data_IF_590742551132
#
_entry.id   IF_590742551132
#
_cell.length_a   1.000
_cell.length_b   1.000
_cell.length_c   1.000
_cell.angle_alpha   90.00
_cell.angle_beta   90.00
_cell.angle_gamma   90.00
#
_symmetry.space_group_name_H-M   'P 1'
#
loop_
_entity.id
_entity.type
_entity.pdbx_description
1 polymer ?
#
# COMPACT_ATOMS: atom_id res chain seq x y z
N UNK A 1 8.83 15.64 7.56
CA UNK A 1 8.41 16.94 6.95
C UNK A 1 7.06 17.77 6.54
N UNK A 2 6.18 17.76 7.39
CA UNK A 2 5.44 18.53 7.12
C UNK A 2 4.94 19.57 6.52
N UNK A 3 4.40 20.12 5.86
CA UNK A 3 4.46 21.16 4.83
C UNK A 3 3.02 21.47 4.52
N UNK A 4 2.31 22.60 4.67
CA UNK A 4 1.49 23.63 3.60
C UNK A 4 2.25 24.03 2.62
N UNK A 5 1.53 22.97 1.77
CA UNK A 5 2.09 23.90 0.68
C UNK A 5 1.09 24.44 -0.85
N UNK A 6 1.48 25.94 -0.42
CA UNK A 6 0.60 26.64 -1.33
C UNK A 6 0.67 26.81 -2.79
N UNK A 7 1.24 26.18 -3.13
CA UNK A 7 1.69 26.12 -4.70
C UNK A 7 2.67 24.88 -5.11
N UNK A 8 2.57 24.28 -6.21
CA UNK A 8 3.47 23.34 -7.20
C UNK A 8 4.92 24.03 -6.83
N UNK A 9 5.07 25.42 -7.52
CA UNK A 9 6.54 26.16 -7.17
C UNK A 9 7.39 26.09 -5.92
N UNK A 10 6.12 26.03 -4.62
CA UNK A 10 7.33 25.89 -3.65
C UNK A 10 7.15 24.30 -3.27
N UNK A 11 6.72 23.38 -3.34
CA UNK A 11 7.46 21.95 -3.25
C UNK A 11 8.36 21.59 -4.22
N UNK A 12 8.63 22.26 -5.92
CA UNK A 12 9.82 21.77 -6.64
C UNK A 12 10.75 22.78 -5.75
N UNK A 13 10.63 23.31 -5.17
CA UNK A 13 11.90 24.42 -4.82
C UNK A 13 12.41 24.01 -3.67
N UNK A 14 11.89 23.16 -2.48
CA UNK A 14 12.40 22.44 -1.50
C UNK A 14 13.18 20.98 -2.35
N UNK A 15 12.56 20.35 -3.34
CA UNK A 15 13.08 19.16 -2.98
C UNK A 15 14.50 19.22 -4.61
N UNK A 16 14.57 20.38 -4.85
CA UNK A 16 15.86 20.95 -5.51
C UNK A 16 16.78 21.36 -4.55
N UNK A 17 16.49 22.27 -3.52
CA UNK A 17 16.92 22.27 -2.33
C UNK A 17 17.34 21.32 -1.20
N UNK A 18 16.56 19.87 -1.51
CA UNK A 18 16.38 18.66 -0.43
C UNK A 18 16.63 17.53 -1.32
N UNK A 19 17.95 17.38 -1.80
CA UNK A 19 18.28 15.92 -2.34
C UNK A 19 18.30 14.75 -1.97
N UNK A 20 18.41 14.71 -0.85
CA UNK A 20 18.92 13.82 0.44
C UNK A 20 17.39 13.11 0.89
N UNK A 21 16.32 14.42 0.22
CA UNK A 21 14.97 14.00 0.66
C UNK A 21 14.51 12.44 0.53
N UNK A 22 14.30 11.70 1.48
CA UNK A 22 13.84 10.24 0.94
C UNK A 22 12.39 9.45 1.26
N UNK A 23 11.70 10.80 1.65
CA UNK A 23 10.24 10.68 2.33
C UNK A 23 9.44 12.01 2.33
N UNK A 24 8.61 11.80 1.69
CA UNK A 24 7.58 12.91 1.27
C UNK A 24 6.08 12.57 1.82
N UNK A 25 5.97 13.09 2.75
CA UNK A 25 4.40 13.04 3.02
C UNK A 25 3.78 15.04 3.03
N UNK A 26 3.00 14.52 2.23
CA UNK A 26 1.39 15.79 1.62
C UNK A 26 0.50 15.75 2.34
N UNK A 27 -0.02 16.94 2.97
CA UNK A 27 -1.31 17.11 3.62
C UNK A 27 -2.40 17.36 2.24
N UNK A 28 -3.16 17.75 1.89
CA UNK A 28 -4.17 17.45 0.86
C UNK A 28 -4.25 18.90 1.31
N UNK A 29 -4.59 19.87 1.75
CA UNK A 29 -5.03 20.76 2.55
C UNK A 29 -4.52 22.04 1.88
N UNK A 30 -3.59 21.94 1.19
CA UNK A 30 -3.20 23.32 0.37
C UNK A 30 -2.81 23.19 -1.11
N UNK A 31 -3.18 22.25 -1.70
CA UNK A 31 -3.31 21.83 -3.10
C UNK A 31 -4.66 22.93 -4.11
N UNK A 32 -4.06 23.90 -4.61
CA UNK A 32 -5.22 25.18 -4.98
C UNK A 32 -5.04 25.39 -6.48
N UNK A 33 -3.54 25.18 -7.06
CA UNK A 33 -3.51 25.00 -8.35
C UNK A 33 -3.25 23.84 -8.95
N UNK A 34 -3.96 23.55 -10.59
CA UNK A 34 -3.94 22.63 -11.78
C UNK A 34 -2.26 22.82 -12.18
N UNK A 35 -1.47 24.20 -11.96
CA UNK A 35 -0.28 24.29 -12.78
C UNK A 35 0.69 23.02 -12.57
N UNK A 36 0.96 22.35 -13.17
CA UNK A 36 1.82 21.52 -13.30
C UNK A 36 3.11 22.00 -13.69
N UNK A 37 4.18 22.20 -12.58
CA UNK A 37 5.48 22.24 -12.66
C UNK A 37 6.06 20.92 -13.63
N UNK A 38 6.10 20.70 -14.77
CA UNK A 38 7.12 19.65 -15.22
C UNK A 38 8.80 19.71 -14.69
N UNK A 39 8.84 19.40 -14.04
CA UNK A 39 10.15 18.71 -13.49
C UNK A 39 10.81 17.89 -13.63
N UNK A 40 10.75 17.60 -14.62
CA UNK A 40 12.10 16.42 -15.13
C UNK A 40 13.46 16.21 -13.69
N UNK A 41 13.45 15.45 -13.02
CA UNK A 41 15.21 15.32 -13.10
C UNK A 41 15.60 15.22 -11.42
N UNK A 42 14.88 16.04 -10.04
CA UNK A 42 14.90 16.04 -9.26
C UNK A 42 14.78 14.92 -8.08
N UNK A 43 13.65 14.11 -8.51
CA UNK A 43 12.75 13.91 -7.67
C UNK A 43 13.41 11.98 -7.56
N UNK A 44 14.62 11.93 -7.98
CA UNK A 44 15.21 10.17 -7.87
C UNK A 44 15.26 9.31 -6.93
N UNK A 45 15.44 10.14 -5.61
CA UNK A 45 15.76 9.97 -4.13
C UNK A 45 14.54 9.89 -3.13
N UNK A 46 13.58 10.23 -3.85
CA UNK A 46 12.35 9.60 -2.89
C UNK A 46 11.75 8.10 -2.92
N UNK A 47 12.10 7.89 -1.86
CA UNK A 47 11.54 6.36 -1.79
C UNK A 47 10.23 6.00 -1.47
N UNK A 48 9.52 6.54 -0.55
CA UNK A 48 8.34 6.95 -0.12
C UNK A 48 7.67 8.01 0.27
N UNK A 49 6.25 7.86 -0.29
CA UNK A 49 5.02 9.15 -0.21
C UNK A 49 4.00 8.36 0.83
N UNK A 50 3.48 9.80 1.37
CA UNK A 50 2.97 9.14 2.18
C UNK A 50 1.66 10.42 1.92
N UNK A 51 0.31 10.17 1.75
CA UNK A 51 -0.86 11.20 1.40
C UNK A 51 -1.67 10.93 2.14
N UNK A 52 -2.39 12.40 3.19
CA UNK A 52 -2.97 12.64 4.73
C UNK A 52 -3.66 13.00 3.85
N UNK A 53 -5.19 13.19 3.89
CA UNK A 53 -6.13 13.56 3.89
C UNK A 53 -6.53 14.10 4.87
N UNK A 54 -7.04 15.26 4.51
CA UNK A 54 -7.78 16.13 6.13
C UNK A 54 -9.10 16.49 5.41
N UNK A 55 -10.29 16.05 6.20
CA UNK A 55 -11.66 15.88 6.22
C UNK A 55 -11.86 17.60 6.27
N UNK A 56 -11.73 18.90 5.30
CA UNK A 56 -12.40 19.80 5.45
C UNK A 56 -13.41 20.42 4.41
N UNK A 57 -13.67 19.92 3.46
CA UNK A 57 -14.59 20.33 2.42
C UNK A 57 -15.03 19.56 1.63
N UNK A 58 -16.11 19.50 1.12
CA UNK A 58 -17.31 18.53 0.07
C UNK A 58 -16.65 18.62 -1.37
N UNK A 59 -15.49 19.65 -1.28
CA UNK A 59 -15.24 19.57 -3.35
C UNK A 59 -14.34 18.75 -3.70
N UNK A 60 -15.32 17.34 -3.87
CA UNK A 60 -14.79 16.43 -4.41
C UNK A 60 -13.62 16.35 -5.74
N UNK A 61 -13.65 17.33 -6.17
CA UNK A 61 -13.29 17.31 -7.85
C UNK A 61 -11.72 17.73 -7.80
N UNK A 62 -11.25 18.60 -6.58
CA UNK A 62 -9.62 19.20 -6.58
C UNK A 62 -8.73 17.65 -5.77
N UNK A 63 -8.90 16.61 -5.34
CA UNK A 63 -8.19 15.55 -4.86
C UNK A 63 -7.64 15.04 -6.49
N UNK A 64 -8.49 14.46 -7.18
CA UNK A 64 -7.96 13.39 -8.35
C UNK A 64 -6.33 14.23 -9.28
N UNK A 65 -6.69 15.54 -9.02
CA UNK A 65 -5.63 16.29 -9.67
C UNK A 65 -4.38 15.81 -9.39
N UNK A 66 -4.60 15.81 -7.86
CA UNK A 66 -2.80 16.11 -7.26
C UNK A 66 -2.27 14.44 -6.69
N UNK A 67 -3.47 13.94 -6.47
CA UNK A 67 -2.75 12.10 -6.65
C UNK A 67 -2.43 11.88 -8.04
N UNK A 68 -3.01 12.19 -8.89
CA UNK A 68 -2.11 12.42 -10.89
C UNK A 68 -0.99 12.53 -10.58
N UNK A 69 -1.18 14.04 -10.50
CA UNK A 69 0.17 14.83 -10.41
C UNK A 69 1.79 14.06 -9.82
N UNK A 70 1.25 13.65 -8.48
CA UNK A 70 1.94 13.24 -7.68
C UNK A 70 2.91 11.57 -8.21
N UNK A 71 1.61 10.87 -8.82
CA UNK A 71 2.20 9.67 -9.59
C UNK A 71 2.93 9.42 -10.97
N UNK A 72 2.11 10.40 -11.71
CA UNK A 72 2.52 10.65 -13.14
C UNK A 72 3.99 10.76 -13.13
N UNK A 73 4.53 11.82 -12.27
CA UNK A 73 6.02 11.99 -12.50
C UNK A 73 7.05 11.18 -11.75
N UNK A 74 6.30 10.22 -10.66
CA UNK A 74 7.33 9.83 -9.71
C UNK A 74 7.68 8.08 -10.36
N UNK A 75 8.68 7.43 -9.43
CA UNK A 75 8.88 6.08 -9.30
C UNK A 75 9.11 5.82 -8.00
N UNK A 76 7.76 6.26 -6.90
CA UNK A 76 7.81 5.78 -6.05
C UNK A 76 8.08 4.12 -5.36
N UNK A 77 9.00 3.44 -4.73
CA UNK A 77 8.83 2.17 -4.53
C UNK A 77 7.71 1.61 -3.35
N UNK A 78 7.19 3.00 -2.37
CA UNK A 78 6.37 2.39 -1.63
C UNK A 78 5.79 3.60 -1.38
N UNK A 79 4.25 3.16 -1.51
CA UNK A 79 3.08 4.22 -0.96
C UNK A 79 2.90 3.97 0.38
N UNK A 80 2.84 4.96 1.75
CA UNK A 80 2.66 4.72 2.56
C UNK A 80 1.25 5.55 3.46
N UNK A 81 0.81 5.03 4.39
CA UNK A 81 -0.55 5.91 5.49
C UNK A 81 -1.46 6.04 4.17
N UNK A 82 -1.96 6.22 3.01
CA UNK A 82 -2.77 6.40 1.99
C UNK A 82 -4.47 6.36 2.78
N UNK A 83 -4.93 7.79 3.06
CA UNK A 83 -6.00 8.69 3.16
C UNK A 83 -6.68 9.25 1.47
N UNK A 84 -6.90 8.01 0.71
CA UNK A 84 -7.72 8.76 -0.17
C UNK A 84 -8.79 7.50 -0.56
N UNK A 85 -9.46 7.84 -1.53
CA UNK A 85 -11.07 7.15 -1.96
C UNK A 85 -10.80 6.03 -2.83
N UNK A 86 -11.11 4.48 -2.95
CA UNK A 86 -11.02 3.57 -3.16
C UNK A 86 -10.13 3.86 -5.21
N UNK A 87 -11.54 4.01 -6.02
CA UNK A 87 -11.19 5.10 -7.06
C UNK A 87 -10.12 5.93 -7.45
N UNK A 88 -9.98 7.05 -6.31
CA UNK A 88 -8.74 7.61 -6.64
C UNK A 88 -7.53 6.62 -6.70
N UNK A 89 -7.00 5.81 -5.93
CA UNK A 89 -5.88 5.01 -5.50
C UNK A 89 -5.52 3.66 -6.46
N UNK A 90 -7.23 3.06 -7.05
CA UNK A 90 -6.71 2.64 -8.72
C UNK A 90 -6.28 3.41 -9.33
N UNK A 91 -6.95 4.72 -9.42
CA UNK A 91 -6.40 5.54 -10.87
C UNK A 91 -4.68 6.09 -10.46
N UNK A 92 -4.45 5.61 -9.10
CA UNK A 92 -2.62 6.29 -9.04
C UNK A 92 -1.88 4.84 -8.80
N UNK A 93 -2.55 4.01 -8.79
CA UNK A 93 -1.44 2.28 -8.90
C UNK A 93 -1.85 1.98 -10.37
N UNK A 94 -2.37 2.71 -11.28
CA UNK A 94 -2.74 2.42 -12.60
C UNK A 94 -1.09 3.20 -12.97
N UNK A 95 -0.86 4.19 -13.10
CA UNK A 95 -0.03 5.37 -13.14
C UNK A 95 1.77 4.52 -12.48
N UNK A 96 1.19 4.14 -11.67
CA UNK A 96 2.73 3.51 -10.75
C UNK A 96 3.12 2.21 -11.05
N UNK A 97 3.40 1.62 -12.35
CA UNK A 97 3.37 0.04 -12.59
C UNK A 97 4.85 -0.48 -11.37
N UNK A 98 5.36 0.26 -11.01
CA UNK A 98 6.69 0.34 -10.42
C UNK A 98 6.17 -0.19 -8.72
N UNK A 99 5.08 0.14 -7.89
CA UNK A 99 5.44 0.23 -6.73
C UNK A 99 5.30 -0.92 -5.88
N UNK A 100 6.48 -1.09 -5.08
CA UNK A 100 6.71 -2.23 -4.31
C UNK A 100 6.07 -2.67 -2.96
N UNK A 101 5.74 -1.81 -2.28
CA UNK A 101 4.97 -2.02 -0.86
C UNK A 101 4.11 -0.50 -1.14
N UNK A 102 2.88 -1.65 -0.69
CA UNK A 102 1.82 -0.62 -0.51
C UNK A 102 1.21 -0.08 1.16
N UNK A 103 1.12 0.27 1.57
CA UNK A 103 0.75 0.34 3.05
C UNK A 103 -0.63 1.30 2.98
N UNK A 104 -1.98 1.16 3.38
CA UNK A 104 -3.50 1.31 3.45
C UNK A 104 -3.96 1.26 4.42
N UNK A 105 -3.28 2.54 5.51
CA UNK A 105 -4.36 2.30 6.53
C UNK A 105 -5.66 3.48 6.66
N UNK A 106 -6.55 2.36 6.83
CA UNK A 106 -8.17 3.92 6.82
C UNK A 106 -8.37 4.01 8.66
N UNK A 107 -8.48 5.69 8.69
CA UNK A 107 -8.30 5.77 9.95
C UNK A 107 -9.63 6.06 9.93
N UNK A 108 -10.52 6.42 11.12
CA UNK A 108 -11.88 6.51 11.25
C UNK A 108 -12.63 7.74 10.87
N UNK A 109 -12.59 7.63 9.70
CA UNK A 109 -13.35 8.32 8.14
C UNK A 109 -14.18 7.62 8.02
N UNK A 110 -15.21 8.97 7.60
CA UNK A 110 -16.54 7.98 7.21
C UNK A 110 -16.77 6.84 6.38
N UNK A 111 -17.77 5.74 6.73
CA UNK A 111 -17.35 4.64 5.86
C UNK A 111 -17.25 4.41 4.27
N UNK A 112 -18.19 5.82 3.92
CA UNK A 112 -18.11 5.84 2.51
C UNK A 112 -16.42 6.15 1.77
N UNK A 113 -15.30 6.58 2.79
CA UNK A 113 -14.36 7.04 2.50
C UNK A 113 -13.08 5.75 2.38
N UNK A 114 -13.69 4.80 3.08
CA UNK A 114 -12.25 3.78 2.81
C UNK A 114 -12.23 3.32 1.69
N UNK A 115 -10.73 3.44 1.42
CA UNK A 115 -10.04 2.59 0.09
C UNK A 115 -9.88 1.40 0.08
N UNK A 116 -10.50 0.41 1.58
CA UNK A 116 -9.96 -0.97 1.52
C UNK A 116 -11.54 -1.14 0.96
N UNK A 117 -11.65 -1.34 -0.13
CA UNK A 117 -12.92 -1.80 -0.64
C UNK A 117 -13.17 -2.92 -1.44
N UNK A 118 -13.93 -4.26 -1.91
CA UNK A 118 -13.39 -5.44 -2.55
C UNK A 118 -13.34 -5.01 -4.35
N UNK A 119 -13.50 -3.54 -5.07
CA UNK A 119 -12.92 -3.37 -6.07
C UNK A 119 -11.76 -3.00 -6.01
N UNK A 120 -10.76 -2.40 -4.50
CA UNK A 120 -9.73 -2.46 -4.51
C UNK A 120 -8.69 -3.56 -4.73
N UNK A 121 -9.28 -5.10 -4.34
CA UNK A 121 -8.84 -6.30 -4.14
C UNK A 121 -9.20 -6.85 -5.30
N UNK A 122 -10.07 -6.51 -6.36
CA UNK A 122 -10.23 -6.86 -7.40
C UNK A 122 -9.56 -6.73 -8.84
N UNK A 123 -9.54 -5.13 -8.44
CA UNK A 123 -8.08 -4.68 -9.48
C UNK A 123 -6.53 -4.99 -8.82
N UNK A 124 -6.45 -5.41 -7.66
CA UNK A 124 -5.41 -5.75 -7.47
C UNK A 124 -5.04 -7.10 -7.88
N UNK A 125 -5.71 -8.08 -7.76
CA UNK A 125 -6.11 -9.73 -8.57
C UNK A 125 -5.02 -9.50 -9.96
N UNK A 126 -4.24 -10.40 -10.00
CA UNK A 126 -3.45 -10.56 -10.74
C UNK A 126 -4.68 -11.00 -12.27
N UNK A 127 -4.60 -10.62 -12.92
CA UNK A 127 -5.56 -10.79 -14.19
C UNK A 127 -4.79 -10.75 -15.45
N UNK A 128 -4.79 -12.32 -16.47
CA UNK A 128 -4.23 -12.78 -17.32
C UNK A 128 -3.88 -11.78 -18.72
N UNK A 129 -4.86 -11.06 -18.82
CA UNK A 129 -4.48 -10.15 -19.65
C UNK A 129 -3.75 -8.39 -19.15
N UNK A 130 -3.05 -8.56 -20.15
CA UNK A 130 -2.24 -6.94 -20.03
C UNK A 130 -2.01 -6.37 -19.04
N UNK A 131 -3.00 -5.56 -17.75
CA UNK A 131 -3.16 -4.66 -17.25
C UNK A 131 -3.61 -4.99 -15.30
N UNK A 132 -2.91 -5.40 -14.96
CA UNK A 132 -2.22 -5.61 -13.73
C UNK A 132 -1.97 -4.74 -13.11
N UNK A 133 -2.76 -4.27 -11.70
CA UNK A 133 -2.50 -3.24 -11.38
C UNK A 133 -1.07 -3.28 -10.09
N UNK A 134 -0.78 -2.16 -10.08
CA UNK A 134 0.77 -2.89 -9.49
C UNK A 134 1.48 -3.79 -9.64
N UNK A 135 2.03 -4.22 -10.88
CA UNK A 135 2.61 -5.51 -11.46
C UNK A 135 4.06 -5.74 -10.33
N UNK A 136 4.13 -4.81 -9.77
CA UNK A 136 5.64 -4.96 -8.92
C UNK A 136 5.30 -5.27 -7.62
N UNK A 137 4.04 -5.25 -7.07
CA UNK A 137 3.67 -5.16 -5.74
C UNK A 137 4.29 -6.44 -5.18
N UNK A 138 4.90 -5.99 -4.25
CA UNK A 138 5.77 -7.19 -3.07
C UNK A 138 5.25 -7.23 -1.68
N UNK A 139 4.98 -6.26 -1.17
CA UNK A 139 4.23 -5.87 0.03
C UNK A 139 3.08 -5.29 0.31
N UNK A 140 1.99 -5.91 0.55
CA UNK A 140 0.54 -5.43 1.09
C UNK A 140 0.37 -5.30 2.55
N UNK A 141 0.27 -4.30 3.42
CA UNK A 141 -0.63 -3.69 4.24
C UNK A 141 -1.38 -3.32 4.07
N UNK A 142 -2.81 -3.40 4.88
CA UNK A 142 -4.19 -2.89 4.94
C UNK A 142 -4.65 -2.90 6.55
N UNK A 143 -4.54 -1.54 6.77
CA UNK A 143 -5.15 -1.60 8.37
C UNK A 143 -6.66 -1.29 8.03
N UNK A 144 -8.32 -1.87 8.63
CA UNK A 144 -9.55 -0.91 8.43
C UNK A 144 -9.55 -0.86 9.65
N UNK A 145 -9.91 0.14 10.52
CA UNK A 145 -10.50 0.97 11.03
C UNK A 145 -11.91 1.08 11.31
N UNK A 146 -12.53 1.25 10.20
CA UNK A 146 -14.02 1.51 10.28
C UNK A 146 -14.78 0.38 9.73
N UNK A 147 -16.06 0.45 10.36
CA UNK A 147 -16.59 -0.36 10.57
C UNK A 147 -17.45 -0.99 9.15
N UNK A 148 -16.71 -1.03 7.65
CA UNK A 148 -17.29 -1.24 6.66
C UNK A 148 -17.13 -2.81 6.67
N UNK A 149 -18.12 -3.51 5.47
CA UNK A 149 -17.91 -4.70 5.20
C UNK A 149 -16.46 -5.31 4.51
N UNK A 150 -15.94 -6.47 4.96
CA UNK A 150 -14.91 -6.63 4.50
C UNK A 150 -14.93 -8.04 3.95
N UNK A 151 -14.69 -8.01 2.47
CA UNK A 151 -15.12 -9.56 1.81
C UNK A 151 -13.75 -9.92 1.83
N UNK A 152 -13.96 -11.11 2.61
CA UNK A 152 -11.97 -12.10 2.93
C UNK A 152 -12.30 -12.74 1.63
N UNK A 153 -13.38 -13.52 1.15
CA UNK A 153 -13.05 -14.36 -0.16
C UNK A 153 -12.36 -13.52 -1.21
N UNK A 154 -12.77 -12.19 -1.63
CA UNK A 154 -11.96 -11.70 -2.57
C UNK A 154 -10.83 -11.11 -2.05
N UNK A 155 -10.26 -11.16 -0.86
CA UNK A 155 -8.74 -10.90 -0.50
C UNK A 155 -7.88 -11.67 -0.51
N UNK A 156 -8.37 -13.21 -0.16
CA UNK A 156 -7.84 -14.35 -0.10
C UNK A 156 -7.65 -14.38 -1.73
N UNK A 157 -8.71 -14.11 -2.75
CA UNK A 157 -8.10 -14.89 -4.10
C UNK A 157 -7.12 -13.25 -4.87
N UNK A 158 -6.95 -12.46 -4.10
CA UNK A 158 -6.71 -11.57 -4.94
C UNK A 158 -5.25 -11.50 -4.41
N UNK A 159 -5.15 -11.96 -2.42
CA UNK A 159 -3.37 -12.67 -2.58
C UNK A 159 -2.93 -13.79 -3.40
N UNK A 160 -3.94 -15.10 -3.58
CA UNK A 160 -3.93 -16.57 -3.98
C UNK A 160 -3.30 -16.28 -5.65
N UNK A 161 -3.95 -15.01 -6.30
CA UNK A 161 -3.71 -14.63 -7.83
C UNK A 161 -2.37 -14.06 -8.18
N UNK A 162 -1.69 -13.55 -6.74
CA UNK A 162 -0.58 -12.84 -6.99
C UNK A 162 0.67 -13.65 -5.97
N UNK A 163 0.14 -14.61 -5.79
CA UNK A 163 1.64 -15.53 -5.26
C UNK A 163 1.96 -16.46 -5.72
N UNK A 164 3.18 -16.84 -5.87
CA UNK A 164 3.78 -17.66 -7.09
C UNK A 164 4.95 -18.23 -6.03
N UNK A 165 4.97 -19.95 -5.79
CA UNK A 165 5.97 -20.42 -4.99
C UNK A 165 7.53 -20.12 -5.38
N UNK A 166 7.87 -19.55 -4.57
CA UNK A 166 9.68 -19.27 -4.93
C UNK A 166 10.39 -20.73 -5.50
N UNK A 167 11.17 -20.36 -6.31
CA UNK A 167 11.93 -21.69 -7.11
C UNK A 167 10.82 -22.46 -7.80
N UNK A 168 9.43 -22.35 -8.06
CA UNK A 168 8.45 -22.88 -9.38
C UNK A 168 9.00 -21.96 -10.63
N UNK A 169 9.13 -23.04 -11.99
CA UNK A 169 9.23 -22.59 -13.31
C UNK A 169 8.18 -20.99 -13.64
N UNK A 170 7.05 -21.41 -13.16
CA UNK A 170 5.98 -19.96 -13.34
C UNK A 170 7.04 -18.65 -12.54
N UNK A 171 6.80 -19.11 -11.25
CA UNK A 171 7.60 -17.85 -10.47
C UNK A 171 9.09 -16.97 -11.60
N UNK A 172 9.82 -17.65 -11.82
CA UNK A 172 10.92 -17.75 -12.84
C UNK A 172 10.46 -17.04 -14.18
N UNK A 173 9.10 -17.43 -14.61
CA UNK A 173 8.82 -17.00 -15.99
C UNK A 173 8.38 -15.31 -15.38
N UNK A 174 7.32 -15.84 -14.76
CA UNK A 174 6.37 -14.33 -14.10
C UNK A 174 8.01 -12.92 -13.92
N UNK A 175 8.47 -13.35 -13.20
CA UNK A 175 9.68 -12.42 -12.60
C UNK A 175 10.75 -12.44 -14.19
N UNK A 176 11.11 -12.47 -14.60
CA UNK A 176 11.15 -12.55 -16.36
C UNK A 176 10.48 -11.81 -16.98
N UNK A 177 9.14 -11.70 -17.21
CA UNK A 177 8.40 -10.47 -17.36
C UNK A 177 8.24 -9.30 -16.68
N UNK A 178 9.03 -9.05 -15.74
CA UNK A 178 9.31 -7.88 -14.50
C UNK A 178 8.36 -7.97 -14.00
N UNK A 179 7.14 -8.59 -13.83
CA UNK A 179 6.21 -8.77 -12.76
C UNK A 179 6.68 -9.26 -11.64
N UNK A 180 6.46 -8.73 -9.93
CA UNK A 180 6.61 -9.05 -8.82
C UNK A 180 5.85 -9.99 -8.19
N UNK A 181 5.83 -10.86 -7.72
CA UNK A 181 4.80 -11.93 -6.52
C UNK A 181 4.84 -11.13 -5.20
N UNK A 182 3.85 -10.62 -4.93
CA UNK A 182 3.46 -10.67 -3.28
C UNK A 182 4.40 -11.73 -2.46
N UNK A 183 4.84 -11.48 -1.75
CA UNK A 183 5.77 -11.90 -0.51
C UNK A 183 5.16 -11.29 1.14
N UNK A 184 4.60 -10.38 1.29
CA UNK A 184 4.37 -9.84 2.47
C UNK A 184 2.66 -9.45 2.90
N UNK A 185 2.06 -10.04 3.52
CA UNK A 185 0.57 -9.38 3.59
C UNK A 185 0.45 -9.31 5.25
N UNK A 186 0.26 -7.87 5.84
CA UNK A 186 -0.69 -7.56 7.18
C UNK A 186 -1.60 -6.88 6.82
N UNK A 187 -2.93 -7.92 7.18
CA UNK A 187 -4.50 -7.23 7.19
C UNK A 187 -4.71 -7.07 8.90
N UNK A 188 -5.24 -5.82 9.05
CA UNK A 188 -5.74 -5.83 10.76
C UNK A 188 -7.09 -5.44 10.28
N UNK A 189 -7.99 -5.92 11.21
CA UNK A 189 -9.25 -5.69 10.76
C UNK A 189 -9.73 -4.91 12.16
N UNK A 190 -9.78 -3.88 12.72
CA UNK A 190 -10.20 -3.25 14.20
C UNK A 190 -11.20 -3.78 15.30
N UNK A 191 -12.00 -4.21 14.09
CA UNK A 191 -13.48 -3.97 14.57
C UNK A 191 -14.46 -4.75 14.38
N UNK A 192 -13.90 -5.97 14.33
CA UNK A 192 -14.25 -7.32 14.59
C UNK A 192 -12.94 -8.77 14.85
N UNK A 193 -13.94 -9.60 15.22
CA UNK A 193 -13.13 -10.98 15.58
C UNK A 193 -12.64 -11.48 13.84
N UNK A 194 -11.27 -12.31 13.92
CA UNK A 194 -10.97 -12.89 12.53
C UNK A 194 -11.40 -14.49 12.80
N UNK A 195 -11.79 -14.62 11.81
CA UNK A 195 -12.25 -16.60 11.28
C UNK A 195 -11.10 -17.22 11.21
N UNK A 196 -10.11 -17.95 11.68
CA UNK A 196 -8.78 -19.21 11.22
C UNK A 196 -9.18 -19.68 10.88
N UNK A 197 -10.75 -20.07 10.65
CA UNK A 197 -11.10 -21.12 9.31
C UNK A 197 -10.73 -20.43 8.13
N UNK A 198 -11.80 -19.49 7.72
CA UNK A 198 -11.93 -18.23 7.11
C UNK A 198 -10.09 -17.87 6.01
N UNK A 199 -9.47 -17.85 6.98
CA UNK A 199 -7.91 -17.21 6.62
C UNK A 199 -7.14 -18.70 6.34
N UNK A 200 -7.67 -20.35 6.37
CA UNK A 200 -6.94 -21.03 6.10
C UNK A 200 -6.02 -21.40 5.07
N UNK A 201 -6.52 -20.84 4.29
CA UNK A 201 -5.59 -20.82 2.82
C UNK A 201 -4.44 -20.26 3.29
N UNK A 202 -4.24 -18.79 3.63
CA UNK A 202 -3.05 -17.76 3.45
C UNK A 202 -2.59 -18.81 4.70
N UNK A 203 -2.38 -19.67 5.57
CA UNK A 203 -1.96 -20.37 6.31
C UNK A 203 -0.95 -21.35 5.67
N UNK A 204 -1.49 -22.28 4.82
CA UNK A 204 -0.65 -22.70 3.81
C UNK A 204 0.12 -22.19 2.93
N UNK A 205 0.15 -20.82 2.79
CA UNK A 205 0.45 -20.13 1.66
C UNK A 205 1.94 -19.43 2.99
N UNK A 206 1.56 -19.25 3.81
CA UNK A 206 3.13 -18.68 4.72
C UNK A 206 3.44 -19.84 4.71
N UNK A 207 3.43 -21.40 5.12
CA UNK A 207 4.22 -22.54 4.96
C UNK A 207 4.76 -22.75 4.17
N UNK A 208 4.34 -22.05 2.72
CA UNK A 208 4.80 -22.42 1.20
C UNK A 208 6.00 -21.02 1.32
N UNK A 209 6.29 -20.23 1.95
CA UNK A 209 7.01 -18.74 2.06
C UNK A 209 6.37 -17.75 1.97
N UNK A 210 5.20 -17.32 1.44
CA UNK A 210 4.54 -16.31 1.96
C UNK A 210 4.62 -15.66 3.30
N UNK A 211 4.75 -14.36 3.67
CA UNK A 211 4.33 -13.91 5.48
C UNK A 211 3.06 -13.12 5.27
N UNK A 212 2.56 -13.68 6.22
CA UNK A 212 1.17 -13.36 6.58
C UNK A 212 0.82 -13.00 8.19
N UNK A 213 0.66 -12.11 8.17
CA UNK A 213 -0.30 -11.28 9.47
C UNK A 213 -1.49 -11.13 9.20
N UNK A 214 -2.42 -11.41 10.21
CA UNK A 214 -4.11 -11.49 10.45
C UNK A 214 -4.37 -11.67 11.81
N UNK A 215 -4.69 -10.23 11.39
CA UNK A 215 -5.56 -9.42 12.90
C UNK A 215 -6.66 -8.78 13.20
N UNK A 216 -7.56 -9.50 14.30
CA UNK A 216 -8.58 -8.91 14.45
C UNK A 216 -8.82 -7.73 15.83
N UNK A 217 -9.85 -7.44 16.62
CA UNK A 217 -10.64 -6.63 17.85
C UNK A 217 -9.60 -7.70 19.10
N UNK A 218 -9.20 -8.83 19.11
CA UNK A 218 -8.95 -9.61 20.23
C UNK A 218 -6.84 -9.44 19.99
N UNK A 219 -6.51 -8.94 19.51
CA UNK A 219 -5.12 -8.72 19.08
C UNK A 219 -4.84 -9.60 17.89
N UNK A 220 -3.61 -9.97 17.90
CA UNK A 220 -3.10 -10.96 16.37
C UNK A 220 -3.75 -12.41 16.85
N UNK A 221 -4.20 -12.74 16.00
CA UNK A 221 -4.79 -14.01 15.81
C UNK A 221 -4.47 -14.67 14.90
N UNK A 222 -3.21 -14.11 14.17
CA UNK A 222 -2.61 -15.27 13.40
C UNK A 222 -1.21 -14.58 12.85
N UNK A 223 -0.30 -14.74 13.57
CA UNK A 223 1.16 -14.81 13.36
C UNK A 223 1.38 -16.05 12.69
N UNK A 224 2.09 -16.22 11.22
CA UNK A 224 2.54 -17.17 10.70
C UNK A 224 3.75 -16.99 10.27
N UNK A 225 4.89 -17.47 11.18
CA UNK A 225 6.32 -16.82 11.11
C UNK A 225 7.36 -17.92 11.16
N UNK A 226 7.12 -18.83 10.01
CA UNK A 226 8.29 -20.19 9.84
C UNK A 226 9.80 -19.04 9.40
N UNK A 227 10.48 -18.83 10.37
CA UNK A 227 11.45 -18.11 10.55
C UNK A 227 12.74 -18.52 10.57
N UNK A 228 12.81 -20.67 9.60
CA UNK A 228 13.81 -21.00 9.60
C UNK A 228 14.72 -20.80 8.70
N UNK A 229 14.63 -19.87 7.50
CA UNK A 229 15.63 -20.09 6.43
C UNK A 229 15.84 -19.12 5.51
N UNK A 230 15.67 -17.40 5.96
CA UNK A 230 16.52 -16.21 5.66
C UNK A 230 16.97 -14.93 6.45
N UNK A 231 18.46 -15.03 6.73
CA UNK A 231 19.03 -14.65 7.03
C UNK A 231 19.41 -13.07 7.02
N UNK A 232 18.47 -12.77 5.93
CA UNK A 232 18.99 -11.23 5.45
C UNK A 232 18.36 -10.23 5.50
N UNK A 233 16.49 -10.50 5.95
CA UNK A 233 16.13 -9.60 6.07
C UNK A 233 15.38 -9.32 7.90
N UNK A 234 16.41 -9.51 8.77
CA UNK A 234 16.39 -9.76 10.08
C UNK A 234 15.65 -7.94 11.09
N UNK A 235 16.37 -6.79 10.43
CA UNK A 235 16.15 -5.39 10.73
C UNK A 235 14.98 -5.18 10.76
N UNK A 236 13.93 -5.20 9.45
CA UNK A 236 12.73 -5.05 9.24
C UNK A 236 12.22 -5.38 9.93
N UNK A 237 11.83 -7.05 10.28
CA UNK A 237 11.54 -7.52 11.40
C UNK A 237 11.77 -7.41 12.85
N UNK A 238 12.41 -7.03 13.37
CA UNK A 238 12.86 -6.37 15.04
C UNK A 238 11.85 -4.88 14.87
N UNK A 239 12.08 -4.44 13.87
CA UNK A 239 11.55 -3.05 13.88
C UNK A 239 9.67 -3.62 14.22
N UNK A 240 9.59 -4.21 13.05
CA UNK A 240 7.68 -5.14 13.35
C UNK A 240 7.50 -5.21 14.53
N UNK A 241 8.62 -6.33 15.14
CA UNK A 241 8.47 -6.90 16.22
C UNK A 241 8.17 -6.14 17.46
N UNK A 242 8.83 -4.89 17.57
CA UNK A 242 9.05 -3.63 18.65
C UNK A 242 7.68 -3.18 18.26
N UNK A 243 6.98 -2.85 16.97
CA UNK A 243 5.96 -2.21 16.81
C UNK A 243 4.27 -2.97 17.02
N UNK A 244 4.82 -4.24 17.03
CA UNK A 244 3.57 -5.08 17.36
C UNK A 244 3.65 -5.21 19.26
N UNK A 245 4.96 -5.45 19.74
CA UNK A 245 5.30 -4.87 21.32
C UNK A 245 4.40 -3.52 22.08
N UNK A 246 4.56 -2.81 21.49
CA UNK A 246 4.41 -1.57 21.83
C UNK A 246 2.46 -1.34 21.43
N UNK A 247 1.72 -2.04 20.55
CA UNK A 247 0.73 -1.87 20.14
C UNK A 247 0.11 -2.58 21.29
N UNK A 248 -0.02 -3.46 21.69
CA UNK A 248 -0.38 -4.45 22.86
C UNK A 248 -0.13 -4.37 24.17
N UNK A 249 0.56 -3.18 24.53
CA UNK A 249 0.42 -2.38 25.95
C UNK A 249 -0.08 -1.17 25.82
#
# INVERSE_FOLDING_TARGET
MNMGLESSSVLAKILHNCPSLKSLSLESKNFVDDSIPHLQGTWYNITSLAIVEVEHNKDVVQHISCAKMVFSSFRFPSLNEVVVKDLELVAALRVMPSILHLDIENTDAHPSLSPITSRLMSSLRHQSASFSLAPKLHSLRLISKCKVPFDDSIFIEMVESRWFKPGSDLATAIFSMGKACIRSIVLKISWREVDAKVYQLLQNLDAEGLRVVVAGTNGVQLLFTNYGRWDECSRIVSEWALIIKCMIT
#
